data_IF_660118649634
#
_entry.id   IF_660118649634
#
_cell.length_a   1.000
_cell.length_b   1.000
_cell.length_c   1.000
_cell.angle_alpha   90.00
_cell.angle_beta   90.00
_cell.angle_gamma   90.00
#
_symmetry.space_group_name_H-M   'P 1'
#
loop_
_entity.id
_entity.type
_entity.pdbx_description
1 polymer ?
#
# COMPACT_ATOMS: atom_id res chain seq x y z
N UNK A 1 -32.33 -9.44 5.58
CA UNK A 1 -31.71 -9.06 6.54
C UNK A 1 -30.27 -8.44 6.01
N UNK A 2 -30.38 -7.22 5.95
CA UNK A 2 -29.76 -6.05 5.70
C UNK A 2 -28.93 -6.06 7.19
N UNK A 3 -27.93 -6.53 6.80
CA UNK A 3 -26.12 -5.73 6.89
C UNK A 3 -25.77 -4.70 7.13
N UNK A 4 -25.74 -4.06 8.23
CA UNK A 4 -25.24 -2.39 7.83
C UNK A 4 -24.04 -2.46 7.28
N UNK A 5 -23.97 -1.66 6.27
CA UNK A 5 -22.36 -2.22 5.77
C UNK A 5 -21.31 -1.06 6.64
N UNK A 6 -20.01 -2.21 7.69
CA UNK A 6 -19.74 -1.37 8.68
C UNK A 6 -18.58 0.16 7.88
N UNK A 7 -18.67 0.84 8.97
CA UNK A 7 -18.03 2.06 8.07
C UNK A 7 -16.26 1.33 7.50
N UNK A 8 -15.68 1.40 6.42
CA UNK A 8 -14.91 0.99 6.00
C UNK A 8 -13.31 2.11 7.06
N UNK A 9 -12.73 1.48 7.72
CA UNK A 9 -11.80 1.82 8.75
C UNK A 9 -11.58 3.25 8.35
N UNK A 10 -12.02 4.04 9.69
CA UNK A 10 -11.23 5.26 9.43
C UNK A 10 -9.34 4.94 10.25
N UNK A 11 -9.83 3.72 10.58
CA UNK A 11 -8.44 3.71 11.61
C UNK A 11 -7.36 3.30 10.74
N UNK A 12 -5.94 3.65 10.89
CA UNK A 12 -4.86 2.97 10.55
C UNK A 12 -4.55 1.59 10.77
N UNK A 13 -4.17 0.94 9.48
CA UNK A 13 -4.02 -0.58 9.97
C UNK A 13 -2.55 -0.84 9.43
N UNK A 14 -2.05 -2.05 9.97
CA UNK A 14 -0.87 -2.65 9.59
C UNK A 14 -1.01 -3.96 8.99
N UNK A 15 0.06 -3.68 8.12
CA UNK A 15 0.85 -5.01 7.26
C UNK A 15 2.36 -5.27 7.72
N UNK A 16 1.70 -6.74 7.33
CA UNK A 16 3.60 -7.15 7.36
C UNK A 16 3.41 -7.95 6.02
N UNK A 17 4.85 -7.68 5.41
CA UNK A 17 4.94 -8.53 4.46
C UNK A 17 6.43 -8.98 4.29
N UNK A 18 6.16 -10.28 4.61
CA UNK A 18 7.63 -11.12 3.99
C UNK A 18 7.85 -11.65 2.51
N UNK A 19 8.95 -11.61 2.61
CA UNK A 19 9.63 -12.34 1.11
C UNK A 19 8.41 -13.05 0.20
N UNK A 20 8.17 -12.73 -0.97
CA UNK A 20 7.23 -13.56 -2.20
C UNK A 20 5.79 -13.61 -1.60
N UNK A 21 5.80 -12.98 -0.40
CA UNK A 21 4.23 -12.20 -0.18
C UNK A 21 3.74 -10.88 -0.76
N UNK A 22 2.66 -10.56 -0.95
CA UNK A 22 1.46 -9.88 -1.73
C UNK A 22 0.77 -9.19 -0.72
N UNK A 23 -0.31 -8.54 -0.84
CA UNK A 23 -1.80 -7.90 -0.35
C UNK A 23 -2.59 -7.50 -1.36
N UNK A 24 -3.62 -7.47 -1.14
CA UNK A 24 -5.17 -6.50 -1.45
C UNK A 24 -5.80 -5.66 0.30
N UNK A 25 -5.01 -4.21 -0.50
CA UNK A 25 -5.38 -3.17 0.77
C UNK A 25 -6.78 -2.85 0.82
N UNK A 26 -7.51 -3.49 0.20
CA UNK A 26 -8.72 -2.58 -0.23
C UNK A 26 -9.88 -3.50 -0.29
N UNK A 27 -9.09 -5.18 0.11
CA UNK A 27 -10.05 -6.60 0.27
C UNK A 27 -10.57 -6.14 1.90
N UNK A 28 -11.96 -6.89 1.80
CA UNK A 28 -13.04 -7.10 2.94
C UNK A 28 -11.87 -7.06 4.32
N UNK A 29 -11.40 -7.70 4.24
CA UNK A 29 -10.18 -8.58 5.26
C UNK A 29 -8.55 -8.83 4.74
N UNK A 30 -7.51 -7.62 4.47
CA UNK A 30 -6.47 -7.29 3.95
C UNK A 30 -5.88 -8.64 4.66
N UNK A 31 -4.64 -9.40 3.96
CA UNK A 31 -3.89 -10.52 4.76
C UNK A 31 -2.99 -10.22 3.57
N UNK A 32 -1.80 -10.50 4.41
CA UNK A 32 -0.47 -11.33 3.36
C UNK A 32 -0.28 -12.61 2.81
N UNK A 33 -0.66 -13.04 1.71
CA UNK A 33 -1.17 -14.15 0.83
C UNK A 33 0.39 -14.08 0.02
N UNK A 34 1.27 -15.32 -0.60
CA UNK A 34 2.22 -16.42 -1.30
C UNK A 34 1.33 -15.30 -2.64
N UNK A 35 2.55 -14.59 -3.29
CA UNK A 35 2.45 -14.18 -5.19
C UNK A 35 3.14 -14.50 -5.42
N UNK A 36 3.49 -13.96 -6.73
CA UNK A 36 4.24 -13.68 -7.49
C UNK A 36 4.97 -12.23 -8.10
N UNK A 37 4.53 -11.43 -7.44
CA UNK A 37 3.92 -9.74 -7.54
C UNK A 37 2.75 -9.17 -8.07
N UNK A 38 2.66 -7.95 -7.77
CA UNK A 38 1.46 -7.63 -8.25
C UNK A 38 0.61 -8.15 -9.21
N UNK A 39 -0.19 -7.89 -8.66
CA UNK A 39 -1.67 -8.74 -10.28
C UNK A 39 -2.55 -7.54 -9.98
N UNK A 40 -3.92 -7.68 -10.97
CA UNK A 40 -4.87 -6.79 -10.51
C UNK A 40 -5.76 -7.05 -9.20
N UNK A 41 -5.71 -7.54 -8.67
CA UNK A 41 -5.78 -7.84 -7.13
C UNK A 41 -4.98 -7.47 -6.53
N UNK A 42 -3.62 -8.09 -6.60
CA UNK A 42 -2.69 -7.67 -5.64
C UNK A 42 -2.06 -6.08 -5.69
N UNK A 43 -2.36 -5.14 -4.32
CA UNK A 43 -1.90 -4.05 -4.15
C UNK A 43 -0.11 -3.85 -4.28
N UNK A 44 0.22 -4.77 -3.42
CA UNK A 44 1.24 -4.90 -3.09
C UNK A 44 2.00 -5.84 -2.69
N UNK A 45 3.46 -6.20 -3.29
CA UNK A 45 4.09 -7.16 -3.44
C UNK A 45 5.86 -7.01 -2.58
N UNK A 46 5.84 -7.84 -2.09
CA UNK A 46 6.95 -7.44 -1.86
C UNK A 46 8.48 -8.81 -1.83
N UNK A 47 9.43 -8.54 -2.65
CA UNK A 47 10.67 -9.50 -2.55
C UNK A 47 11.36 -9.01 -2.67
N UNK A 48 12.56 -8.71 -3.54
CA UNK A 48 13.68 -8.03 -3.56
C UNK A 48 13.33 -6.43 -3.54
N UNK A 49 11.92 -5.89 -3.06
CA UNK A 49 12.01 -4.46 -2.92
C UNK A 49 10.27 -4.57 -3.12
N UNK A 50 9.65 -3.50 -2.15
CA UNK A 50 8.25 -3.23 -2.40
C UNK A 50 7.91 -2.89 -3.68
N UNK A 51 7.17 -3.76 -4.68
CA UNK A 51 6.59 -3.21 -5.91
C UNK A 51 5.11 -2.92 -5.72
N UNK A 52 4.37 -1.91 -6.06
CA UNK A 52 2.82 -1.57 -6.01
C UNK A 52 2.26 -1.75 -7.58
N UNK A 53 1.12 -2.30 -7.53
CA UNK A 53 0.33 -2.65 -8.96
C UNK A 53 0.22 -1.09 -9.75
N UNK A 54 0.52 -1.87 -11.01
CA UNK A 54 0.66 -0.05 -11.77
C UNK A 54 1.35 0.85 -11.29
N UNK A 55 2.69 1.46 -10.85
CA UNK A 55 2.70 2.15 -10.13
C UNK A 55 2.63 2.86 -8.93
N UNK A 56 1.12 2.79 -8.33
CA UNK A 56 0.86 3.48 -7.59
C UNK A 56 1.03 3.73 -6.60
N UNK A 57 2.63 3.97 -5.84
CA UNK A 57 2.78 4.12 -4.75
C UNK A 57 3.79 5.57 -5.00
N UNK A 58 3.59 6.77 -4.20
CA UNK A 58 4.51 7.84 -5.12
C UNK A 58 4.89 8.47 -3.38
N UNK A 59 5.86 8.85 -3.14
CA UNK A 59 6.37 9.48 -1.70
C UNK A 59 6.01 10.86 -1.71
N UNK A 60 5.37 10.78 -0.29
CA UNK A 60 4.91 11.79 0.44
C UNK A 60 5.35 11.98 1.38
N UNK A 61 5.84 13.67 1.75
CA UNK A 61 6.22 14.40 2.48
C UNK A 61 5.21 15.31 3.50
N UNK A 62 4.92 14.61 4.53
CA UNK A 62 4.18 15.00 5.80
C UNK A 62 2.90 14.18 6.62
N UNK A 63 2.33 14.66 6.99
CA UNK A 63 1.66 13.95 8.43
C UNK A 63 0.84 12.95 7.06
N UNK A 64 0.27 12.43 8.74
CA UNK A 64 -1.02 11.23 8.42
C UNK A 64 -2.52 11.92 7.63
N UNK A 65 -2.19 13.59 8.27
CA UNK A 65 -3.68 14.38 8.78
C UNK A 65 -3.76 15.29 7.17
N UNK A 66 -2.44 15.19 7.32
CA UNK A 66 -1.90 15.87 5.28
C UNK A 66 -2.26 14.82 4.34
N UNK A 67 -2.47 13.62 4.59
CA UNK A 67 -2.20 12.57 3.55
C UNK A 67 -3.33 12.20 2.58
N UNK A 68 -4.64 12.83 3.45
CA UNK A 68 -6.00 12.77 2.69
C UNK A 68 -6.04 13.49 1.72
N UNK A 69 -5.99 14.93 1.59
CA UNK A 69 -5.56 16.04 0.61
C UNK A 69 -4.41 16.09 -0.25
N UNK A 70 -3.46 15.36 0.45
CA UNK A 70 -2.56 15.49 -0.40
C UNK A 70 -2.25 14.17 -1.44
N UNK A 71 -2.58 13.01 -0.98
CA UNK A 71 -2.62 11.99 -1.82
C UNK A 71 -3.25 12.07 -2.93
N UNK A 72 -4.65 12.58 -2.68
CA UNK A 72 -6.11 12.73 -3.33
C UNK A 72 -5.41 13.16 -4.79
N UNK A 73 -4.52 14.67 -4.25
CA UNK A 73 -3.87 15.74 -5.23
C UNK A 73 -2.68 14.88 -5.89
N UNK A 74 -2.04 13.74 -5.37
CA UNK A 74 -0.50 13.18 -6.21
C UNK A 74 -1.31 12.10 -7.17
N UNK A 75 -2.01 11.25 -6.44
CA UNK A 75 -2.80 10.18 -7.78
C UNK A 75 -3.57 11.20 -8.56
N UNK A 76 -4.19 11.87 -8.61
CA UNK A 76 -4.98 12.49 -9.28
C UNK A 76 -4.69 13.29 -11.03
N UNK A 77 -3.34 13.78 -10.33
CA UNK A 77 -2.66 14.52 -11.59
C UNK A 77 -1.49 12.70 -12.56
N UNK A 78 -1.98 11.66 -11.99
CA UNK A 78 -0.82 10.94 -12.22
C UNK A 78 -1.68 9.61 -13.38
N UNK A 79 -0.65 9.37 -14.67
CA UNK A 79 -1.21 8.18 -15.32
C UNK A 79 -0.68 6.61 -14.89
N UNK A 80 -1.64 5.63 -14.43
CA UNK A 80 -0.71 4.54 -14.03
C UNK A 80 0.09 3.99 -14.96
N UNK A 81 1.14 3.55 -14.81
CA UNK A 81 2.13 3.08 -15.35
C UNK A 81 2.73 1.80 -15.12
N UNK A 82 2.93 0.57 -15.14
CA UNK A 82 3.75 -0.69 -14.49
C UNK A 82 4.95 -0.06 -13.78
N UNK A 83 4.72 -0.46 -12.33
CA UNK A 83 5.85 0.08 -11.57
C UNK A 83 6.86 -1.30 -11.61
N UNK A 84 8.04 -0.48 -11.52
CA UNK A 84 9.26 -1.54 -10.96
C UNK A 84 9.10 -1.38 -8.88
N UNK A 85 10.46 -1.49 -8.92
CA UNK A 85 10.68 -1.98 -7.15
C UNK A 85 11.07 -1.11 -6.88
N UNK A 86 9.64 -0.15 -5.65
CA UNK A 86 9.92 0.92 -4.87
C UNK A 86 11.39 0.57 -3.76
N UNK A 87 12.62 1.53 -3.28
CA UNK A 87 13.14 0.93 -2.36
C UNK A 87 12.23 2.00 -1.21
N UNK A 88 12.51 1.27 -0.34
CA UNK A 88 11.36 1.16 0.84
C UNK A 88 11.96 0.96 2.78
N UNK A 89 12.14 2.31 3.09
CA UNK A 89 13.18 2.36 4.63
C UNK A 89 11.83 2.77 5.69
N UNK A 90 12.50 2.17 6.89
CA UNK A 90 11.68 2.46 7.66
C UNK A 90 11.64 4.59 8.22
N UNK A 91 10.18 4.59 8.44
CA UNK A 91 10.37 6.24 8.44
C UNK A 91 9.75 7.04 7.12
N UNK A 92 9.61 6.33 5.80
CA UNK A 92 9.31 6.56 4.62
C UNK A 92 7.66 6.51 4.63
N UNK A 93 7.67 7.24 3.69
CA UNK A 93 5.90 7.51 4.18
C UNK A 93 4.88 7.79 2.39
N UNK A 94 4.28 7.29 1.78
CA UNK A 94 3.74 7.04 0.56
C UNK A 94 2.18 7.27 0.39
N UNK A 95 1.90 7.88 -0.94
CA UNK A 95 0.67 7.43 -1.14
C UNK A 95 0.26 6.55 -2.36
N UNK A 96 -0.53 5.76 -1.91
CA UNK A 96 -0.97 5.07 -2.71
C UNK A 96 -2.72 4.65 -3.62
N UNK A 97 -2.61 4.72 -4.81
CA UNK A 97 -4.02 3.95 -5.18
C UNK A 97 -4.23 2.19 -5.26
N UNK A 98 -5.26 1.53 -4.72
CA UNK A 98 -4.98 0.44 -4.58
C UNK A 98 -5.49 0.38 -6.19
N UNK A 99 -5.72 -1.46 -6.71
CA UNK A 99 -6.28 -1.61 -8.09
C UNK A 99 -7.57 -1.53 -8.09
N UNK A 100 -8.76 -1.76 -7.23
CA UNK A 100 -9.75 -1.14 -7.22
C UNK A 100 -9.95 0.56 -7.72
N UNK A 101 -8.88 1.51 -7.49
CA UNK A 101 -8.67 2.97 -7.79
C UNK A 101 -8.83 3.73 -6.23
N UNK A 102 -9.08 2.74 -4.88
CA UNK A 102 -9.17 3.68 -3.57
C UNK A 102 -7.73 4.19 -3.42
N UNK A 103 -7.82 5.23 -2.74
CA UNK A 103 -6.60 6.74 -2.89
C UNK A 103 -6.41 5.93 -1.02
N UNK A 104 -4.90 6.01 -0.63
CA UNK A 104 -4.99 5.96 0.42
C UNK A 104 -2.88 6.36 0.82
N UNK A 105 -2.33 6.35 1.65
CA UNK A 105 -1.65 6.48 2.57
C UNK A 105 -0.83 5.42 2.87
N UNK A 106 0.60 5.57 2.88
CA UNK A 106 0.91 4.36 3.78
C UNK A 106 2.34 4.92 3.99
N UNK A 107 2.46 4.14 5.53
CA UNK A 107 4.17 4.26 6.28
C UNK A 107 4.90 3.09 6.24
N UNK A 108 5.86 3.48 6.16
CA UNK A 108 7.35 2.33 6.09
C UNK A 108 7.18 1.82 8.16
N UNK A 109 6.84 1.19 8.71
CA UNK A 109 7.37 1.20 10.04
C UNK A 109 8.24 0.47 10.30
N UNK A 110 9.00 -0.38 9.88
CA UNK A 110 10.12 -1.60 10.05
C UNK A 110 10.28 -2.08 8.43
N UNK A 111 11.62 -2.13 8.21
CA UNK A 111 12.17 -3.04 7.52
C UNK A 111 13.39 -3.67 7.53
N UNK A 112 13.51 -5.05 7.16
CA UNK A 112 14.99 -5.30 7.21
C UNK A 112 14.97 -6.63 5.98
N UNK A 113 16.20 -6.23 5.06
CA UNK A 113 16.31 -6.94 3.92
C UNK A 113 17.63 -7.15 3.42
N UNK A 114 18.17 -7.87 3.58
CA UNK A 114 19.87 -7.72 2.92
C UNK A 114 20.04 -8.45 1.78
N UNK A 115 21.27 -8.09 1.10
CA UNK A 115 21.57 -8.30 -0.53
C UNK A 115 21.25 -9.48 -0.60
N UNK A 116 21.00 -10.78 0.09
CA UNK A 116 20.63 -12.36 0.08
C UNK A 116 18.74 -11.55 -0.48
N UNK A 117 17.71 -10.74 -0.43
CA UNK A 117 16.86 -10.72 -0.72
C UNK A 117 16.04 -11.64 0.05
N UNK A 118 16.42 -11.59 0.92
CA UNK A 118 15.30 -12.58 1.91
C UNK A 118 14.97 -11.48 3.13
N UNK A 119 13.63 -11.46 3.72
CA UNK A 119 13.39 -10.14 4.66
C UNK A 119 11.84 -9.99 4.83
N UNK A 120 11.63 -8.91 5.35
CA UNK A 120 10.29 -8.08 5.55
C UNK A 120 10.12 -6.79 5.60
N UNK A 121 8.89 -6.54 5.36
CA UNK A 121 8.38 -4.69 5.35
C UNK A 121 7.09 -4.85 6.61
N UNK A 122 7.29 -4.09 7.02
CA UNK A 122 5.86 -3.74 7.99
C UNK A 122 5.39 -2.31 7.71
N UNK A 123 4.37 -2.38 7.33
CA UNK A 123 3.32 -1.38 6.39
C UNK A 123 2.49 -0.78 7.40
N UNK A 124 2.35 0.28 7.85
CA UNK A 124 0.79 1.17 8.08
C UNK A 124 0.50 1.73 7.09
N UNK A 125 -0.96 1.60 7.09
CA UNK A 125 -2.03 1.77 5.69
C UNK A 125 -3.68 2.71 6.34
N UNK A 126 -3.37 3.25 5.64
CA UNK A 126 -5.07 4.10 5.44
C UNK A 126 -5.47 4.14 4.33
N UNK A 127 -6.61 3.60 3.84
CA UNK A 127 -7.63 4.25 2.59
C UNK A 127 -8.24 5.45 3.09
N UNK A 128 -8.33 5.78 2.20
CA UNK A 128 -9.60 7.45 2.23
C UNK A 128 -11.02 7.39 1.48
N UNK A 129 -11.88 7.27 2.14
CA UNK A 129 -13.11 7.02 1.28
C UNK A 129 -13.14 8.14 -0.13
N UNK A 130 -13.58 7.47 -0.91
CA UNK A 130 -14.02 8.09 -1.91
C UNK A 130 -15.67 9.37 -1.73
N UNK A 131 -15.07 10.55 -1.70
CA UNK A 131 -15.95 11.51 -1.54
C UNK A 131 -17.24 11.68 -2.57
#
# INVERSE_FOLDING_TARGET
INQPRRPRSQTRSQIRLDDGTGVDLDAADPRAVEATGPNGDIDLHFDTGLAANRSAMYYFSGTENEAKAGCSKTVANDTPAPGGATAVSAGGQFCIRTSDGRIGWISCNDAEYNSSRTGYIVLNYRLFDQE
#
